data_IF_576982653947
#
_entry.id   IF_576982653947
#
_cell.length_a   1.000
_cell.length_b   1.000
_cell.length_c   1.000
_cell.angle_alpha   90.00
_cell.angle_beta   90.00
_cell.angle_gamma   90.00
#
_symmetry.space_group_name_H-M   'P 1'
#
loop_
_entity.id
_entity.type
_entity.pdbx_description
1 polymer ?
#
# COMPACT_ATOMS: atom_id res chain seq x y z
N UNK A 1 -6.41 27.08 9.07
CA UNK A 1 -5.27 26.72 8.75
C UNK A 1 -5.20 24.79 8.09
N UNK A 2 -5.08 25.22 7.22
CA UNK A 2 -4.31 23.95 6.56
C UNK A 2 -3.20 23.35 6.55
N UNK A 3 -3.47 22.23 7.28
CA UNK A 3 -1.97 21.20 8.26
C UNK A 3 -1.39 20.15 7.10
N UNK A 4 -0.29 21.10 7.48
CA UNK A 4 0.36 20.48 6.10
C UNK A 4 1.07 19.26 6.65
N UNK A 5 0.77 18.02 6.09
CA UNK A 5 1.17 16.35 6.23
C UNK A 5 2.67 16.25 6.07
N UNK A 6 3.37 15.76 6.71
CA UNK A 6 5.25 15.37 6.01
C UNK A 6 4.72 14.17 5.21
N UNK A 7 5.94 14.03 4.91
CA UNK A 7 5.79 12.87 3.84
C UNK A 7 5.94 11.72 4.80
N UNK A 8 6.76 11.67 6.21
CA UNK A 8 6.88 11.16 6.72
C UNK A 8 5.51 10.24 7.72
N UNK A 9 4.56 11.19 8.26
CA UNK A 9 2.96 11.04 8.43
C UNK A 9 2.53 10.46 7.19
N UNK A 10 2.55 10.59 6.01
CA UNK A 10 2.31 10.11 5.40
C UNK A 10 1.90 8.74 4.69
N UNK A 11 3.84 8.52 4.91
CA UNK A 11 3.87 6.90 5.07
C UNK A 11 3.42 6.30 5.97
N UNK A 12 3.79 6.67 6.99
CA UNK A 12 2.95 5.56 8.42
C UNK A 12 1.45 5.57 8.43
N UNK A 13 0.85 6.68 8.08
CA UNK A 13 -1.19 6.49 7.97
C UNK A 13 -0.83 5.37 6.67
N UNK A 14 -0.41 5.25 5.91
CA UNK A 14 -0.47 4.62 4.78
C UNK A 14 -0.20 2.99 5.07
N UNK A 15 0.92 3.09 5.91
CA UNK A 15 1.49 1.55 6.88
C UNK A 15 0.32 1.14 7.30
N UNK A 16 -0.13 2.35 8.23
CA UNK A 16 -1.06 1.70 9.26
C UNK A 16 -2.21 0.92 8.70
N UNK A 17 -2.80 2.04 7.59
CA UNK A 17 -3.83 1.05 6.51
C UNK A 17 -3.71 0.32 6.40
N UNK A 18 -2.31 -0.31 6.06
CA UNK A 18 -2.07 -1.44 4.91
C UNK A 18 -1.97 -2.76 6.33
N UNK A 19 -1.57 -2.34 7.20
CA UNK A 19 -1.39 -3.08 8.56
C UNK A 19 -3.10 -3.75 8.83
N UNK A 20 -3.95 -2.15 9.43
CA UNK A 20 -5.09 -2.52 9.29
C UNK A 20 -6.18 -3.30 8.82
N UNK A 21 -6.11 -3.55 7.42
CA UNK A 21 -6.19 -4.00 6.04
C UNK A 21 -5.58 -5.49 6.33
N UNK A 22 -5.09 -6.19 6.41
CA UNK A 22 -4.26 -6.82 6.73
C UNK A 22 -4.78 -7.70 8.37
N UNK A 23 -4.77 -7.21 9.12
CA UNK A 23 -6.05 -7.38 10.40
C UNK A 23 -7.07 -7.71 10.25
N UNK A 24 -8.10 -6.85 9.01
CA UNK A 24 -10.01 -7.28 9.29
C UNK A 24 -10.09 -8.40 9.44
N UNK A 25 -11.24 -8.75 10.19
CA UNK A 25 -12.01 -9.76 10.60
C UNK A 25 -12.51 -10.57 8.76
N UNK A 26 -12.64 -11.57 8.73
CA UNK A 26 -12.87 -12.45 6.97
C UNK A 26 -14.15 -11.94 7.16
N UNK A 27 -15.06 -11.69 7.67
CA UNK A 27 -16.53 -11.31 7.58
C UNK A 27 -16.55 -10.33 6.69
N UNK A 28 -15.50 -9.19 6.90
CA UNK A 28 -15.23 -7.64 6.15
C UNK A 28 -14.57 -8.20 5.40
N UNK A 29 -13.60 -9.02 4.85
CA UNK A 29 -13.03 -9.56 3.93
C UNK A 29 -13.91 -10.19 3.10
N UNK A 30 -14.59 -11.09 3.02
CA UNK A 30 -15.81 -11.44 2.25
C UNK A 30 -16.79 -10.44 1.52
N UNK A 31 -16.79 -9.33 2.27
CA UNK A 31 -17.69 -7.77 1.70
C UNK A 31 -16.38 -7.44 0.83
N UNK A 32 -15.47 -6.99 1.28
CA UNK A 32 -14.64 -6.30 0.09
C UNK A 32 -13.91 -7.19 -1.12
N UNK A 33 -14.23 -8.67 -0.87
CA UNK A 33 -13.77 -9.82 -2.28
C UNK A 33 -15.53 -9.66 -3.17
N UNK A 34 -16.12 -9.54 -2.46
CA UNK A 34 -17.40 -9.48 -3.20
C UNK A 34 -17.96 -7.77 -4.04
N UNK A 35 -17.37 -6.65 -3.33
CA UNK A 35 -16.97 -5.39 -3.88
C UNK A 35 -16.20 -4.65 -5.02
N UNK A 36 -15.16 -6.00 -5.37
CA UNK A 36 -13.72 -5.95 -5.62
C UNK A 36 -14.03 -5.83 -7.83
N UNK A 37 -14.33 -5.23 -7.76
CA UNK A 37 -13.97 -4.21 -9.44
C UNK A 37 -13.05 -3.37 -9.01
N UNK A 38 -11.82 -3.66 -9.76
CA UNK A 38 -10.71 -2.57 -10.04
C UNK A 38 -10.20 -1.77 -9.00
N UNK A 39 -10.97 -1.54 -7.76
CA UNK A 39 -10.42 -0.65 -6.89
C UNK A 39 -8.88 -1.10 -5.78
N UNK A 40 -7.78 -1.86 -6.66
CA UNK A 40 -7.26 -2.15 -5.87
C UNK A 40 -6.44 -3.16 -4.53
N UNK A 41 -7.40 -4.93 -4.91
CA UNK A 41 -7.00 -5.58 -3.91
C UNK A 41 -6.21 -6.44 -4.36
N UNK A 42 -5.41 -6.09 -5.75
CA UNK A 42 -4.28 -7.05 -5.61
C UNK A 42 -3.32 -6.67 -5.60
N UNK A 43 -2.78 -5.54 -4.87
CA UNK A 43 -1.66 -5.56 -3.91
C UNK A 43 -1.23 -6.25 -2.54
N UNK A 44 -2.93 -6.80 -1.98
CA UNK A 44 -3.36 -7.34 -0.28
C UNK A 44 -2.99 -8.79 -1.03
N UNK A 45 -3.87 -8.98 -1.92
CA UNK A 45 -3.65 -10.41 -3.16
C UNK A 45 -2.40 -10.99 -2.85
N UNK A 46 -1.29 -10.37 -3.66
CA UNK A 46 -0.40 -10.89 -3.77
C UNK A 46 0.92 -10.42 -2.56
N UNK A 47 0.64 -10.56 -1.27
CA UNK A 47 0.89 -10.25 -0.65
C UNK A 47 0.81 -11.56 0.50
N UNK A 48 -0.13 -12.27 -0.46
CA UNK A 48 -0.89 -13.79 0.61
C UNK A 48 -0.40 -14.79 -0.71
N UNK A 49 0.33 -14.58 -1.58
CA UNK A 49 0.92 -16.21 -1.94
C UNK A 49 1.31 -17.38 -0.60
N UNK A 50 0.90 -16.78 0.86
CA UNK A 50 1.26 -17.47 2.00
C UNK A 50 -0.25 -17.69 3.15
N UNK A 51 -1.27 -17.29 2.14
CA UNK A 51 -2.56 -18.16 3.04
C UNK A 51 -2.21 -19.82 3.27
N UNK A 52 -0.53 -20.27 3.44
CA UNK A 52 -0.38 -21.96 3.94
C UNK A 52 0.44 -21.44 4.70
N UNK A 53 -0.06 -21.32 5.77
CA UNK A 53 -0.37 -22.13 7.18
C UNK A 53 -1.60 -22.18 8.15
N UNK A 54 -1.83 -23.35 8.27
CA UNK A 54 -2.79 -23.85 9.62
C UNK A 54 -2.85 -22.96 10.52
N UNK A 55 -4.25 -22.56 11.29
CA UNK A 55 -4.57 -22.17 12.70
C UNK A 55 -5.08 -20.96 12.60
N UNK A 56 -6.18 -20.51 11.81
CA UNK A 56 -6.96 -19.64 11.97
C UNK A 56 -7.76 -18.84 12.78
N UNK A 57 -6.87 -18.63 14.25
CA UNK A 57 -7.57 -17.79 14.90
C UNK A 57 -8.25 -16.51 14.33
N UNK A 58 -9.26 -16.29 15.16
CA UNK A 58 -10.39 -14.91 14.69
C UNK A 58 -9.45 -13.59 14.74
N UNK A 59 -8.98 -13.10 13.94
CA UNK A 59 -8.24 -11.61 13.87
C UNK A 59 -9.26 -10.61 14.74
N UNK A 60 -8.35 -10.34 15.63
CA UNK A 60 -9.06 -9.25 16.81
C UNK A 60 -9.88 -7.98 16.20
N UNK A 61 -11.19 -8.11 16.40
CA UNK A 61 -12.21 -6.84 15.62
C UNK A 61 -11.46 -5.74 16.00
N UNK A 62 -11.11 -5.21 14.67
CA UNK A 62 -10.57 -3.61 14.46
C UNK A 62 -11.33 -2.67 15.12
N UNK A 63 -11.21 -1.53 15.66
CA UNK A 63 -11.75 -0.46 16.57
C UNK A 63 -12.67 -0.02 15.03
N UNK A 64 -13.76 1.11 15.08
CA UNK A 64 -14.31 1.96 14.15
C UNK A 64 -13.17 2.82 13.41
N UNK A 65 -12.28 3.50 14.54
CA UNK A 65 -11.28 4.04 13.68
C UNK A 65 -10.67 3.57 13.24
N UNK A 66 -10.11 2.21 13.28
CA UNK A 66 -9.07 1.43 12.75
C UNK A 66 -9.76 1.37 11.04
N UNK A 67 -10.93 0.61 11.11
CA UNK A 67 -11.71 0.69 9.95
C UNK A 67 -12.36 1.85 9.16
N UNK A 68 -12.27 2.78 9.89
CA UNK A 68 -12.52 3.94 8.74
C UNK A 68 -11.37 4.37 8.57
N UNK A 69 -10.22 4.54 8.97
CA UNK A 69 -8.79 4.75 8.13
C UNK A 69 -8.72 4.01 6.95
N UNK A 70 -8.73 2.46 7.39
CA UNK A 70 -8.62 1.60 6.17
C UNK A 70 -9.86 1.98 4.81
N UNK A 71 -11.29 2.26 4.76
CA UNK A 71 -12.02 3.07 3.97
C UNK A 71 -10.91 4.04 3.44
N UNK A 72 -10.93 5.35 3.95
CA UNK A 72 -10.48 6.73 3.64
C UNK A 72 -9.17 6.20 2.49
N UNK A 73 -8.34 5.36 3.32
CA UNK A 73 -6.93 5.23 2.57
C UNK A 73 -6.58 4.41 1.52
N UNK A 74 -7.61 3.50 1.68
CA UNK A 74 -7.59 2.50 0.79
C UNK A 74 -9.14 1.07 0.08
N UNK A 75 -10.05 1.29 0.68
CA UNK A 75 -11.36 0.87 0.52
C UNK A 75 -12.55 1.38 -0.06
N UNK A 76 -12.83 2.65 0.47
CA UNK A 76 -14.04 3.72 -0.14
C UNK A 76 -13.82 3.84 -1.82
N UNK A 77 -15.07 4.89 -1.83
CA UNK A 77 -15.44 4.76 -3.12
C UNK A 77 -14.57 6.16 -3.94
N UNK A 78 -13.55 6.83 -2.94
CA UNK A 78 -12.48 7.77 -3.78
C UNK A 78 -11.11 8.07 -2.97
N UNK A 79 -10.53 6.83 -2.13
CA UNK A 79 -9.93 6.74 -1.18
C UNK A 79 -8.60 7.46 -1.78
N UNK A 80 -7.69 7.84 -0.68
CA UNK A 80 -7.04 9.34 -0.86
C UNK A 80 -5.36 8.19 -1.69
N UNK A 81 -5.42 6.80 -1.39
CA UNK A 81 -3.83 6.33 -1.68
C UNK A 81 -4.38 6.25 -3.24
N UNK A 82 -5.53 6.65 -4.21
CA UNK A 82 -5.60 6.30 -5.37
C UNK A 82 -4.71 7.57 -6.05
N UNK A 83 -4.33 8.39 -5.79
CA UNK A 83 -2.88 9.09 -6.37
C UNK A 83 -2.14 8.70 -6.39
N UNK A 84 -2.10 7.54 -6.13
CA UNK A 84 -0.61 6.77 -6.40
C UNK A 84 -1.11 6.13 -8.35
N UNK A 85 0.00 6.17 -8.84
CA UNK A 85 0.00 5.72 -10.84
C UNK A 85 -0.12 4.42 -10.92
N UNK A 86 -1.06 4.17 -11.45
CA UNK A 86 -1.68 2.35 -12.04
C UNK A 86 -0.58 1.52 -11.79
N UNK A 87 1.01 1.95 -12.21
CA UNK A 87 1.82 0.91 -12.47
C UNK A 87 2.92 1.42 -11.45
N UNK A 88 2.79 2.39 -10.62
CA UNK A 88 3.90 1.99 -9.72
C UNK A 88 3.07 2.01 -8.09
N UNK A 89 1.74 1.78 -8.13
CA UNK A 89 1.18 0.81 -7.14
C UNK A 89 2.00 -0.56 -6.70
N UNK A 90 2.44 -1.49 -7.49
CA UNK A 90 2.43 -2.48 -7.04
C UNK A 90 4.04 -2.12 -5.68
N UNK A 91 4.56 -1.63 -6.60
CA UNK A 91 6.03 -1.05 -5.86
C UNK A 91 5.77 -0.26 -4.58
N UNK A 92 4.95 0.52 -4.16
CA UNK A 92 4.74 0.87 -2.72
C UNK A 92 4.24 0.18 -2.12
N UNK A 93 3.14 -0.49 -2.37
CA UNK A 93 3.00 -1.52 -1.46
C UNK A 93 4.26 -2.82 -1.20
N UNK A 94 4.76 -3.27 -1.93
CA UNK A 94 6.19 -3.96 -1.63
C UNK A 94 7.09 -3.72 -0.52
N UNK A 95 7.19 -2.14 -1.06
CA UNK A 95 7.92 -1.38 -0.25
C UNK A 95 7.34 -1.11 1.63
N UNK A 96 6.36 -1.26 1.40
CA UNK A 96 5.78 -0.33 2.89
C UNK A 96 5.64 -2.05 3.49
N UNK A 97 5.37 -3.52 2.54
CA UNK A 97 5.85 -4.38 3.26
C UNK A 97 6.66 -4.65 4.02
N UNK A 98 8.24 -4.60 3.19
CA UNK A 98 9.10 -5.25 3.09
C UNK A 98 9.35 -3.74 4.51
N UNK A 99 9.29 -2.58 4.68
CA UNK A 99 9.39 -1.89 5.54
C UNK A 99 8.64 -2.07 7.45
N UNK A 100 7.09 -2.73 7.11
CA UNK A 100 6.68 -2.75 8.41
C UNK A 100 7.16 -4.28 8.79
N UNK A 101 7.41 -5.60 7.85
CA UNK A 101 7.91 -6.66 8.21
C UNK A 101 9.14 -7.25 7.72
N UNK A 102 10.23 -6.64 7.89
CA UNK A 102 11.38 -6.64 7.20
C UNK A 102 12.22 -8.00 6.96
N UNK A 103 11.89 -8.85 7.86
CA UNK A 103 12.38 -10.63 7.73
C UNK A 103 13.77 -10.15 8.22
N UNK A 104 14.38 -11.16 8.30
CA UNK A 104 15.70 -11.62 8.99
C UNK A 104 17.05 -10.15 8.15
N UNK A 105 16.76 -10.08 7.28
CA UNK A 105 17.55 -9.51 5.95
C UNK A 105 17.44 -7.76 6.58
N UNK A 106 16.42 -7.47 7.03
CA UNK A 106 16.10 -6.39 7.33
C UNK A 106 15.44 -5.56 5.75
N UNK A 107 15.26 -3.90 5.78
CA UNK A 107 14.77 -3.50 4.56
C UNK A 107 16.07 -3.13 4.04
N UNK A 108 15.96 -3.50 2.49
CA UNK A 108 16.83 -2.72 1.17
C UNK A 108 16.58 -2.55 0.18
N UNK A 109 16.68 -1.61 -0.85
CA UNK A 109 16.39 -0.97 -1.62
C UNK A 109 16.52 -2.18 -2.87
N UNK A 110 18.25 -2.95 -2.83
CA UNK A 110 18.17 -3.81 -3.88
C UNK A 110 17.36 -5.25 -3.56
N UNK A 111 16.96 -5.37 -2.71
CA UNK A 111 16.23 -6.60 -2.12
C UNK A 111 14.49 -5.81 -3.02
N UNK A 112 14.13 -4.72 -2.72
CA UNK A 112 12.69 -4.48 -3.29
C UNK A 112 13.23 -4.70 -5.16
N UNK A 113 14.52 -4.17 -5.43
CA UNK A 113 14.80 -4.29 -6.48
C UNK A 113 14.53 -5.96 -7.73
N UNK A 114 15.46 -6.82 -6.62
CA UNK A 114 15.20 -7.85 -7.08
C UNK A 114 13.86 -8.45 -7.45
N UNK A 115 13.18 -7.83 -6.01
CA UNK A 115 11.30 -8.71 -6.01
C UNK A 115 10.39 -8.04 -7.21
N UNK A 116 11.11 -6.99 -7.63
CA UNK A 116 10.74 -6.44 -8.89
C UNK A 116 10.85 -6.87 -10.09
N UNK A 117 11.75 -7.98 -9.85
CA UNK A 117 12.34 -8.39 -11.19
C UNK A 117 13.79 -7.22 -11.92
N UNK A 118 13.77 -5.74 -11.33
CA UNK A 118 14.45 -5.03 -11.96
C UNK A 118 13.72 -4.37 -12.72
N UNK A 119 12.12 -4.22 -13.00
CA UNK A 119 11.32 -3.75 -13.73
C UNK A 119 10.45 -3.14 -13.04
N UNK A 120 10.36 -1.53 -13.35
CA UNK A 120 9.05 -0.51 -13.40
C UNK A 120 8.53 -0.44 -14.39
N UNK A 121 6.99 0.00 -14.21
CA UNK A 121 6.24 1.00 -14.83
C UNK A 121 6.33 2.20 -15.09
N UNK A 122 7.18 2.69 -16.94
CA UNK A 122 7.13 4.12 -17.05
C UNK A 122 5.65 4.92 -17.06
N UNK A 123 5.38 5.63 -16.52
CA UNK A 123 4.46 6.88 -17.05
C UNK A 123 4.40 7.31 -17.98
N UNK A 124 5.39 7.73 -18.70
CA UNK A 124 5.51 8.24 -19.72
C UNK A 124 5.63 7.62 -20.93
N UNK A 125 5.71 6.52 -20.96
CA UNK A 125 6.35 5.29 -21.99
C UNK A 125 4.70 4.59 -22.00
N UNK A 126 4.09 4.18 -20.95
CA UNK A 126 2.80 3.65 -20.62
C UNK A 126 3.38 1.90 -20.89
N UNK A 127 4.42 1.49 -20.45
CA UNK A 127 4.87 0.27 -20.69
C UNK A 127 5.98 -0.41 -19.16
N UNK A 128 5.96 -1.30 -18.98
CA UNK A 128 7.13 -1.50 -18.05
C UNK A 128 8.17 -2.03 -18.73
N UNK A 129 9.60 -1.25 -18.17
CA UNK A 129 10.80 -1.12 -18.60
C UNK A 129 11.82 -1.28 -17.50
N UNK A 130 13.30 -2.00 -17.82
CA UNK A 130 13.73 -2.17 -16.97
C UNK A 130 14.24 -0.83 -16.31
N UNK A 131 14.88 -0.39 -14.72
CA UNK A 131 14.94 0.13 -14.36
C UNK A 131 16.11 0.24 -13.38
N UNK A 132 16.57 1.24 -12.13
CA UNK A 132 17.55 0.85 -11.39
C UNK A 132 17.26 1.07 -9.78
N UNK A 133 17.61 0.12 -9.03
CA UNK A 133 17.32 0.42 -7.57
C UNK A 133 16.65 1.86 -6.95
N UNK A 134 17.72 2.89 -7.24
CA UNK A 134 17.73 4.23 -7.06
C UNK A 134 16.04 4.52 -7.62
N UNK A 135 15.90 4.47 -9.40
CA UNK A 135 14.87 5.04 -9.85
C UNK A 135 13.31 4.28 -9.66
N UNK A 136 13.60 2.96 -8.94
CA UNK A 136 12.13 2.80 -8.10
C UNK A 136 12.40 3.16 -6.65
N UNK A 137 13.15 3.63 -5.81
CA UNK A 137 13.29 4.27 -4.61
C UNK A 137 12.53 6.24 -5.19
N UNK A 138 13.14 6.75 -5.80
CA UNK A 138 12.70 8.24 -6.56
C UNK A 138 11.08 8.12 -6.94
N UNK A 139 10.79 6.84 -7.45
CA UNK A 139 9.10 6.71 -7.83
C UNK A 139 8.38 6.28 -6.55
N UNK A 140 8.60 5.88 -6.04
CA UNK A 140 8.46 5.55 -4.30
C UNK A 140 8.49 6.92 -3.70
N UNK A 141 9.56 7.56 -3.12
CA UNK A 141 9.14 9.00 -2.57
C UNK A 141 8.39 9.76 -3.59
N UNK A 142 7.76 10.01 -4.30
CA UNK A 142 7.19 10.73 -5.31
C UNK A 142 6.11 10.06 -5.16
N UNK A 143 5.56 8.85 -5.02
CA UNK A 143 4.28 8.00 -5.03
C UNK A 143 3.75 8.68 -3.14
N UNK A 144 4.68 8.69 -2.36
CA UNK A 144 4.19 8.84 -0.91
C UNK A 144 3.78 10.50 -1.22
N UNK A 145 4.65 11.05 -1.31
CA UNK A 145 4.93 12.51 -1.50
C UNK A 145 3.44 13.16 -2.08
N UNK A 146 2.56 12.32 -3.39
CA UNK A 146 1.34 12.71 -3.68
C UNK A 146 0.62 12.35 -2.55
N UNK A 147 0.25 11.04 -1.82
CA UNK A 147 -0.41 10.69 -0.94
C UNK A 147 -0.59 11.78 0.20
N UNK A 148 0.79 12.47 1.11
CA UNK A 148 0.82 13.46 1.69
C UNK A 148 0.10 15.10 1.16
N UNK A 149 0.09 15.00 -0.05
CA UNK A 149 -0.25 16.22 -0.62
C UNK A 149 -1.78 16.37 -0.36
N UNK A 150 -2.32 14.69 -1.04
CA UNK A 150 -3.71 14.64 -0.92
C UNK A 150 -4.33 14.59 0.33
N UNK A 151 -3.95 14.07 1.40
CA UNK A 151 -4.04 14.17 2.61
C UNK A 151 -4.14 15.25 3.48
N UNK A 152 -3.24 16.06 3.28
CA UNK A 152 -3.22 17.90 3.46
C UNK A 152 -4.52 18.22 3.14
N UNK A 153 -4.63 18.18 1.68
CA UNK A 153 -6.15 18.44 0.97
C UNK A 153 -7.33 17.77 1.49
N UNK A 154 -7.09 16.82 2.46
CA UNK A 154 -8.58 16.48 2.71
C UNK A 154 -8.66 16.36 4.30
N UNK A 155 -7.21 17.57 4.59
CA UNK A 155 -7.58 17.61 6.33
C UNK A 155 -8.23 19.27 6.22
N UNK A 156 -8.19 19.97 4.93
CA UNK A 156 -9.02 20.96 5.48
C UNK A 156 -9.80 21.36 4.76
#
# INVERSE_FOLDING_TARGET
>A
MTEVITWQEAEDTLTAAVEYLGAMPDRERSYLAAGSRSCWPSIVRDMQSDYADSEALPSPQLTRRCANLVERMLTGEKPLADVIPEGHRALVGRVIVMKRWPGADGFGWDRVFRSMGGELYNLARRQVMATTSDGMRKAYERAIQRVAQRLSAASS
#
